data_IF_865941125939
#
_entry.id   IF_865941125939
#
_cell.length_a   1.000
_cell.length_b   1.000
_cell.length_c   1.000
_cell.angle_alpha   90.00
_cell.angle_beta   90.00
_cell.angle_gamma   90.00
#
_symmetry.space_group_name_H-M   'P 1'
#
loop_
_entity.id
_entity.type
_entity.pdbx_description
1 polymer ?
#
# COMPACT_ATOMS: atom_id res chain seq x y z
N UNK A 1 -4.66 22.41 6.83
CA UNK A 1 -4.17 21.58 5.69
C UNK A 1 -3.67 21.13 5.99
N UNK A 2 -3.59 19.70 5.73
CA UNK A 2 -3.24 18.30 6.46
C UNK A 2 -2.54 17.74 4.85
N UNK A 3 -1.31 16.93 5.14
CA UNK A 3 -0.60 16.41 4.30
C UNK A 3 -0.34 15.30 4.59
N UNK A 4 -0.58 14.36 4.19
CA UNK A 4 -0.67 13.41 3.95
C UNK A 4 0.06 12.20 3.19
N UNK A 5 1.64 11.51 3.42
CA UNK A 5 2.30 10.76 2.62
C UNK A 5 2.05 9.53 3.00
N UNK A 6 1.39 8.44 1.79
CA UNK A 6 1.13 7.56 2.05
C UNK A 6 2.12 6.46 1.35
N UNK A 7 2.95 5.57 1.66
CA UNK A 7 4.38 4.69 1.67
C UNK A 7 3.85 3.34 1.32
N UNK A 8 4.18 3.05 0.02
CA UNK A 8 4.00 1.56 -0.50
C UNK A 8 5.02 0.83 0.55
N UNK A 9 5.04 -0.41 1.50
CA UNK A 9 6.05 -0.87 2.17
C UNK A 9 7.51 -1.37 1.47
N UNK A 10 8.47 -1.55 1.40
CA UNK A 10 9.63 -2.26 0.70
C UNK A 10 9.43 -3.38 0.18
N UNK A 11 10.21 -3.39 -1.60
CA UNK A 11 10.60 -5.14 -1.45
C UNK A 11 9.76 -6.41 -0.26
N UNK A 12 8.85 -7.04 -0.60
CA UNK A 12 8.27 -7.86 0.09
C UNK A 12 9.26 -9.63 -0.38
N UNK A 13 9.07 -10.38 0.32
CA UNK A 13 9.84 -11.69 -0.71
C UNK A 13 8.95 -12.27 -1.62
N UNK A 14 9.89 -12.12 -2.46
CA UNK A 14 9.48 -12.17 -4.05
C UNK A 14 8.90 -13.70 -4.52
N UNK A 15 9.46 -14.41 -3.97
CA UNK A 15 9.38 -16.29 -3.77
C UNK A 15 8.31 -16.57 -2.79
N UNK A 16 7.33 -15.78 -2.70
CA UNK A 16 6.11 -16.22 -1.71
C UNK A 16 5.30 -17.15 -2.24
N UNK A 17 4.44 -17.83 -1.72
CA UNK A 17 3.26 -18.81 -2.28
C UNK A 17 2.32 -18.47 -1.57
N UNK A 18 2.46 -17.73 -0.05
CA UNK A 18 1.13 -17.62 0.73
C UNK A 18 1.67 -16.41 1.20
N UNK A 19 0.19 -15.96 1.90
CA UNK A 19 0.22 -14.56 2.80
C UNK A 19 2.02 -14.39 3.70
N UNK A 20 1.93 -15.80 4.55
CA UNK A 20 3.34 -15.92 5.99
C UNK A 20 3.92 -15.47 5.45
N UNK A 21 4.28 -16.45 4.25
CA UNK A 21 6.19 -16.04 3.39
C UNK A 21 6.13 -15.09 2.62
N UNK A 22 4.79 -14.23 2.10
CA UNK A 22 5.17 -12.84 1.68
C UNK A 22 5.34 -11.58 2.91
N UNK A 23 5.00 -11.81 3.75
CA UNK A 23 4.72 -10.61 5.26
C UNK A 23 6.15 -10.83 5.40
N UNK A 24 7.32 -10.37 4.64
CA UNK A 24 8.58 -9.93 5.15
C UNK A 24 9.51 -9.34 4.15
N UNK A 25 10.30 -8.20 4.73
CA UNK A 25 10.95 -7.41 3.58
C UNK A 25 12.19 -8.45 3.34
N UNK A 26 12.71 -7.84 1.78
CA UNK A 26 13.73 -8.75 1.00
C UNK A 26 14.99 -7.77 1.72
N UNK A 27 16.00 -8.39 1.68
CA UNK A 27 16.75 -7.51 1.38
C UNK A 27 17.16 -6.22 1.04
N UNK A 28 16.80 -6.49 -0.82
CA UNK A 28 16.47 -5.10 -0.91
C UNK A 28 15.35 -3.95 -0.89
N UNK A 29 14.73 -4.80 -0.51
CA UNK A 29 12.87 -3.40 0.54
C UNK A 29 13.68 -3.04 2.12
N UNK A 30 14.52 -3.46 2.63
CA UNK A 30 15.49 -3.22 3.55
C UNK A 30 15.89 -1.59 3.25
N UNK A 31 16.84 -1.90 2.25
CA UNK A 31 17.79 -0.64 1.24
C UNK A 31 16.64 0.09 1.04
N UNK A 32 15.51 -0.12 0.35
CA UNK A 32 14.80 0.83 -0.49
C UNK A 32 14.09 1.93 0.82
N UNK A 33 13.44 1.04 1.86
CA UNK A 33 13.26 1.84 2.94
C UNK A 33 14.33 2.59 3.82
N UNK A 34 15.47 2.48 3.92
CA UNK A 34 16.65 2.64 4.31
C UNK A 34 17.06 4.06 3.34
N UNK A 35 17.17 3.92 2.18
CA UNK A 35 17.32 5.22 1.44
C UNK A 35 15.95 5.99 1.13
N UNK A 36 14.98 5.71 1.41
CA UNK A 36 13.66 6.43 1.45
C UNK A 36 13.32 7.79 2.64
N UNK A 37 14.12 6.89 3.57
CA UNK A 37 14.52 7.30 5.51
C UNK A 37 15.35 8.67 4.97
N UNK A 38 16.65 8.00 4.60
CA UNK A 38 17.68 8.78 4.23
C UNK A 38 17.09 9.93 3.25
N UNK A 39 16.73 10.00 2.32
CA UNK A 39 15.85 11.54 1.59
C UNK A 39 15.16 12.59 2.56
N UNK A 40 13.79 11.51 3.42
CA UNK A 40 13.23 12.42 3.91
C UNK A 40 14.18 13.34 4.99
N UNK A 41 15.08 12.66 5.58
CA UNK A 41 16.09 13.46 6.71
C UNK A 41 17.17 14.79 5.71
N UNK A 42 17.88 14.13 4.83
CA UNK A 42 18.28 15.41 3.96
C UNK A 42 17.15 16.52 3.28
N UNK A 43 16.22 16.37 3.24
CA UNK A 43 15.17 17.30 2.42
C UNK A 43 13.93 17.75 3.74
N UNK A 44 14.98 17.64 5.11
CA UNK A 44 14.25 18.02 6.26
C UNK A 44 12.78 17.85 6.48
N UNK A 45 12.49 16.46 6.39
CA UNK A 45 10.92 16.43 6.43
C UNK A 45 10.82 15.77 7.88
N UNK A 46 9.36 16.50 8.55
CA UNK A 46 9.13 16.53 9.46
C UNK A 46 7.98 15.67 9.37
N UNK A 47 7.58 15.19 10.03
CA UNK A 47 5.80 14.20 10.14
C UNK A 47 5.18 14.73 11.74
N UNK A 48 4.23 14.97 11.99
CA UNK A 48 3.70 15.23 13.06
C UNK A 48 3.74 14.15 13.67
N UNK A 49 2.86 13.09 12.63
CA UNK A 49 2.27 11.08 13.23
C UNK A 49 3.01 10.64 11.84
N UNK A 50 3.27 9.23 12.89
CA UNK A 50 3.53 8.35 11.88
C UNK A 50 2.44 6.82 12.00
N UNK A 51 1.98 6.27 10.98
CA UNK A 51 1.26 5.36 10.92
C UNK A 51 1.73 4.32 10.59
N UNK A 52 1.87 2.99 10.72
CA UNK A 52 1.64 1.42 9.61
C UNK A 52 0.53 0.55 9.65
N UNK A 53 0.63 -0.35 8.96
CA UNK A 53 -0.23 -1.30 9.03
C UNK A 53 0.66 -2.48 9.86
N UNK A 54 -0.39 -3.59 10.25
CA UNK A 54 0.85 -4.38 11.51
C UNK A 54 1.44 -5.17 10.91
N UNK A 55 1.68 -5.44 9.59
CA UNK A 55 2.14 -6.51 8.63
C UNK A 55 3.30 -6.31 9.10
N UNK A 56 4.27 -7.61 9.01
CA UNK A 56 5.73 -7.49 8.79
C UNK A 56 6.30 -6.22 8.14
N UNK A 57 5.93 -6.52 6.62
CA UNK A 57 6.61 -5.80 6.04
C UNK A 57 6.13 -4.25 5.92
N UNK A 58 4.99 -3.93 6.46
CA UNK A 58 4.70 -2.30 6.40
C UNK A 58 5.59 -2.08 7.35
N UNK A 59 5.47 -2.53 9.13
CA UNK A 59 6.10 -2.55 9.79
C UNK A 59 7.47 -2.60 10.32
N UNK A 60 8.33 -3.46 9.28
CA UNK A 60 9.82 -3.29 9.07
C UNK A 60 10.01 -1.55 8.37
N UNK A 61 9.13 -1.42 7.08
CA UNK A 61 9.39 -0.51 6.61
C UNK A 61 9.68 1.05 7.34
N UNK A 62 8.47 0.97 8.49
CA UNK A 62 8.18 2.21 8.56
C UNK A 62 9.10 2.20 9.96
N UNK A 63 9.64 1.29 10.32
CA UNK A 63 10.66 1.07 11.52
C UNK A 63 12.21 1.35 10.63
N UNK A 64 12.68 1.18 9.43
CA UNK A 64 13.34 1.66 8.90
C UNK A 64 13.89 3.02 8.16
N UNK A 65 12.46 3.56 8.13
CA UNK A 65 12.70 5.03 7.40
C UNK A 65 13.21 5.91 8.70
N UNK A 66 13.37 5.78 10.12
CA UNK A 66 13.77 6.41 11.52
C UNK A 66 13.51 7.59 11.15
N UNK A 67 12.36 8.10 10.74
CA UNK A 67 11.91 9.60 10.47
C UNK A 67 11.41 10.16 11.65
N UNK A 68 11.32 9.70 12.68
CA UNK A 68 10.87 9.84 13.62
C UNK A 68 11.36 8.78 15.68
N UNK A 69 12.91 9.66 15.64
CA UNK A 69 13.49 8.52 16.71
C UNK A 69 12.61 9.27 18.09
N UNK A 70 11.86 10.12 18.09
CA UNK A 70 11.15 10.91 19.40
C UNK A 70 9.13 10.29 19.60
N UNK A 71 9.17 9.92 18.44
CA UNK A 71 7.86 9.61 18.46
C UNK A 71 7.43 7.74 18.12
N UNK A 72 6.24 7.41 18.68
CA UNK A 72 5.80 6.27 18.43
C UNK A 72 5.46 6.13 16.95
N UNK A 73 5.12 4.92 16.38
CA UNK A 73 4.65 4.69 15.29
C UNK A 73 3.39 3.79 15.58
N UNK A 74 2.48 4.40 15.18
CA UNK A 74 1.15 3.95 15.40
C UNK A 74 0.94 3.06 14.36
N UNK A 75 0.80 1.64 14.98
CA UNK A 75 0.23 0.65 14.17
C UNK A 75 -1.45 0.47 14.31
N UNK A 76 -1.75 0.57 12.83
CA UNK A 76 -3.32 0.18 12.76
C UNK A 76 -3.56 -0.72 11.79
N UNK A 77 -4.28 -2.09 12.38
CA UNK A 77 -4.66 -3.00 11.60
C UNK A 77 -5.94 -2.69 10.02
N UNK A 78 -6.23 -1.13 10.18
CA UNK A 78 -7.37 -1.14 8.51
C UNK A 78 -6.10 -0.31 7.97
N UNK A 79 -4.66 -0.50 7.90
CA UNK A 79 -3.85 -0.08 7.15
C UNK A 79 -3.38 -1.73 6.24
N UNK A 80 -3.82 -2.29 6.69
CA UNK A 80 -3.24 -3.55 6.36
C UNK A 80 -3.93 -4.19 4.99
N UNK A 81 -3.25 -4.62 4.10
CA UNK A 81 -3.24 -5.31 2.38
C UNK A 81 -4.78 -6.36 2.17
N UNK A 82 -4.83 -6.46 1.27
CA UNK A 82 -5.68 -7.70 0.83
C UNK A 82 -5.13 -8.98 0.95
N UNK A 83 -5.93 -9.77 1.34
CA UNK A 83 -5.00 -10.64 1.49
C UNK A 83 -4.96 -11.82 -0.11
N UNK A 84 -4.69 -11.41 -1.09
CA UNK A 84 -4.71 -11.63 -2.46
C UNK A 84 -4.48 -13.08 -2.45
N UNK A 85 -3.09 -13.94 -1.79
CA UNK A 85 -2.97 -15.32 -2.34
C UNK A 85 -4.14 -16.50 -1.62
N UNK A 86 -5.10 -15.79 -0.11
CA UNK A 86 -6.16 -16.38 0.50
C UNK A 86 -6.96 -16.52 -0.84
N UNK A 87 -7.38 -14.83 -1.37
CA UNK A 87 -8.50 -14.60 -1.90
C UNK A 87 -7.99 -15.72 -3.58
N UNK A 88 -6.68 -15.77 -3.76
CA UNK A 88 -6.60 -16.35 -5.27
C UNK A 88 -6.88 -17.75 -4.69
N UNK A 89 -6.63 -18.54 -3.70
CA UNK A 89 -6.99 -19.75 -3.50
C UNK A 89 -8.44 -19.97 -3.30
N UNK A 90 -8.97 -19.47 -3.05
CA UNK A 90 -10.73 -19.74 -2.62
C UNK A 90 -11.08 -19.43 -3.99
N UNK A 91 -10.90 -18.41 -5.13
CA UNK A 91 -11.32 -18.40 -5.98
C UNK A 91 -10.78 -19.63 -7.16
N UNK A 92 -9.67 -20.23 -6.96
CA UNK A 92 -9.77 -21.43 -7.72
C UNK A 92 -10.30 -22.67 -7.26
N UNK A 93 -10.52 -22.65 -6.15
CA UNK A 93 -11.22 -23.69 -5.50
C UNK A 93 -12.48 -23.81 -5.94
N UNK A 94 -13.27 -22.23 -5.62
CA UNK A 94 -15.09 -22.13 -5.87
C UNK A 94 -14.98 -21.74 -7.08
N UNK A 95 -14.02 -21.79 -8.21
CA UNK A 95 -14.29 -21.04 -9.47
C UNK A 95 -13.44 -21.55 -10.66
N UNK A 96 -12.63 -22.36 -10.32
CA UNK A 96 -11.67 -22.99 -10.88
C UNK A 96 -10.53 -22.21 -12.12
N UNK A 97 -10.47 -20.69 -11.61
CA UNK A 97 -9.85 -19.62 -12.15
C UNK A 97 -8.38 -19.69 -11.52
N UNK A 98 -7.35 -20.34 -12.55
CA UNK A 98 -6.04 -20.60 -12.15
C UNK A 98 -5.02 -19.12 -11.68
N UNK A 99 -4.42 -19.25 -10.56
CA UNK A 99 -3.90 -18.03 -10.28
C UNK A 99 -2.81 -17.76 -11.48
N UNK A 100 -2.21 -16.47 -11.67
CA UNK A 100 -1.67 -16.12 -12.83
C UNK A 100 -0.22 -16.40 -13.03
N UNK A 101 0.04 -16.94 -14.82
CA UNK A 101 1.40 -17.44 -14.45
C UNK A 101 2.30 -16.68 -15.29
N UNK A 102 2.19 -15.34 -15.01
CA UNK A 102 2.28 -14.23 -15.72
C UNK A 102 2.18 -12.53 -15.42
N UNK A 103 2.77 -11.92 -15.48
CA UNK A 103 2.32 -10.65 -15.11
C UNK A 103 1.36 -9.85 -15.93
N UNK A 104 1.19 -10.76 -17.27
CA UNK A 104 0.36 -9.80 -18.06
C UNK A 104 -1.10 -10.45 -17.54
N UNK A 105 -1.17 -12.05 -17.08
CA UNK A 105 -2.35 -12.36 -17.10
C UNK A 105 -2.69 -11.81 -15.31
N UNK A 106 -1.96 -11.77 -14.37
CA UNK A 106 -2.26 -11.01 -13.02
C UNK A 106 -3.46 -9.61 -13.35
N UNK A 107 -3.72 -8.98 -13.84
CA UNK A 107 -4.67 -7.68 -14.15
C UNK A 107 -5.86 -8.41 -14.45
N UNK A 108 -5.93 -9.54 -15.10
CA UNK A 108 -7.24 -10.42 -15.37
C UNK A 108 -7.78 -10.79 -14.40
N UNK A 109 -6.87 -11.54 -13.71
CA UNK A 109 -6.88 -12.72 -12.58
C UNK A 109 -7.52 -11.88 -11.48
N UNK A 110 -6.89 -10.46 -11.54
CA UNK A 110 -6.79 -9.58 -10.04
C UNK A 110 -8.61 -9.33 -10.07
N UNK A 111 -8.73 -8.50 -11.63
CA UNK A 111 -10.05 -8.07 -11.77
C UNK A 111 -11.30 -9.10 -11.48
N UNK A 112 -11.53 -10.45 -11.90
CA UNK A 112 -11.90 -11.46 -11.59
C UNK A 112 -12.14 -11.74 -10.55
N UNK A 113 -11.16 -11.84 -9.15
CA UNK A 113 -10.84 -11.85 -8.09
C UNK A 113 -12.14 -10.44 -7.54
N UNK A 114 -11.86 -9.44 -7.65
CA UNK A 114 -12.24 -7.95 -7.03
C UNK A 114 -13.93 -8.35 -7.46
N UNK A 115 -14.31 -8.52 -8.66
CA UNK A 115 -15.92 -8.95 -9.33
C UNK A 115 -16.23 -9.88 -8.58
N UNK A 116 -15.45 -10.95 -7.95
CA UNK A 116 -16.16 -12.15 -7.37
C UNK A 116 -16.32 -11.34 -5.92
N UNK A 117 -15.55 -11.04 -5.18
CA UNK A 117 -15.34 -10.25 -3.70
C UNK A 117 -16.41 -9.01 -3.65
N UNK A 118 -16.37 -8.07 -4.58
CA UNK A 118 -17.69 -7.41 -4.73
C UNK A 118 -18.75 -7.87 -4.51
N UNK A 119 -19.48 -9.33 -5.21
CA UNK A 119 -20.59 -9.59 -5.15
C UNK A 119 -21.12 -10.82 -4.25
N UNK A 120 -20.06 -10.56 -2.97
CA UNK A 120 -19.86 -11.55 -1.98
C UNK A 120 -19.93 -12.48 -2.21
N UNK A 121 -19.62 -13.37 -3.27
CA UNK A 121 -20.02 -14.67 -3.95
C UNK A 121 -18.42 -15.62 -3.70
N UNK A 122 -17.33 -14.77 -2.81
CA UNK A 122 -16.44 -15.76 -2.42
C UNK A 122 -16.78 -16.11 -0.91
N UNK A 123 -17.08 -17.37 -0.93
CA UNK A 123 -17.27 -18.00 0.43
C UNK A 123 -16.03 -18.35 1.31
N UNK A 124 -16.14 -17.74 2.67
CA UNK A 124 -15.26 -17.84 3.64
C UNK A 124 -13.73 -17.10 3.25
N UNK A 125 -14.31 -15.38 2.53
CA UNK A 125 -13.50 -14.73 2.03
C UNK A 125 -12.73 -13.86 3.53
N UNK A 126 -11.30 -13.85 3.59
CA UNK A 126 -10.73 -13.53 5.03
C UNK A 126 -11.70 -11.98 5.59
N UNK A 127 -12.05 -11.31 4.66
CA UNK A 127 -12.84 -9.88 4.93
C UNK A 127 -14.00 -9.87 3.82
N UNK A 128 -15.10 -9.55 4.42
CA UNK A 128 -16.15 -9.09 2.94
C UNK A 128 -15.73 -7.68 2.41
N UNK A 129 -15.73 -7.30 1.23
CA UNK A 129 -15.44 -6.40 0.47
C UNK A 129 -16.23 -4.85 0.91
N UNK A 130 -17.14 -5.08 1.52
CA UNK A 130 -17.61 -3.72 2.12
C UNK A 130 -16.93 -3.44 3.26
N UNK A 131 -16.61 -4.61 4.33
CA UNK A 131 -16.14 -4.12 5.83
C UNK A 131 -14.14 -3.64 5.23
N UNK A 132 -13.82 -3.92 3.97
CA UNK A 132 -12.48 -3.56 3.51
C UNK A 132 -12.21 -1.93 2.93
N UNK A 133 -13.66 -1.79 2.40
CA UNK A 133 -14.13 -0.29 1.67
C UNK A 133 -14.22 0.84 3.37
N UNK A 134 -14.75 -0.02 4.28
CA UNK A 134 -15.21 0.93 5.11
C UNK A 134 -13.86 1.23 6.48
N UNK A 135 -12.82 0.05 6.15
CA UNK A 135 -11.58 0.24 7.15
C UNK A 135 -11.24 1.23 6.35
N UNK A 136 -11.04 1.29 5.36
CA UNK A 136 -9.94 2.58 4.58
C UNK A 136 -10.96 3.84 4.39
N UNK A 137 -12.21 3.80 4.76
CA UNK A 137 -12.64 5.19 4.86
C UNK A 137 -12.46 5.50 6.49
N UNK A 138 -12.55 4.89 7.38
CA UNK A 138 -12.20 5.31 8.71
C UNK A 138 -10.87 5.73 9.28
N UNK A 139 -10.25 4.80 8.22
CA UNK A 139 -8.90 5.85 8.86
C UNK A 139 -8.29 6.58 8.29
N UNK A 140 -8.76 7.09 6.93
CA UNK A 140 -8.49 8.20 5.84
C UNK A 140 -9.46 9.41 7.06
N UNK A 141 -10.30 9.05 7.84
CA UNK A 141 -10.84 10.16 8.97
C UNK A 141 -10.17 10.54 9.80
N UNK A 142 -9.32 9.43 10.66
CA UNK A 142 -8.12 9.54 11.27
C UNK A 142 -7.27 10.16 11.17
N UNK A 143 -6.33 9.96 9.82
CA UNK A 143 -5.28 10.44 9.23
C UNK A 143 -5.57 11.83 9.38
N UNK A 144 -6.63 12.59 8.58
CA UNK A 144 -6.58 13.90 8.53
C UNK A 144 -7.25 15.04 9.74
N UNK A 145 -6.92 13.94 10.91
CA UNK A 145 -7.18 14.84 12.01
C UNK A 145 -5.90 14.54 13.25
N UNK A 146 -4.62 13.96 12.29
CA UNK A 146 -3.74 13.75 12.89
C UNK A 146 -2.41 14.74 12.81
N UNK A 147 -2.60 15.54 12.48
CA UNK A 147 -1.18 16.80 12.35
C UNK A 147 -1.56 17.11 10.91
N UNK A 148 -0.13 18.38 10.77
CA UNK A 148 -0.13 18.65 9.70
C UNK A 148 0.62 18.19 8.07
N UNK A 149 1.73 17.00 8.84
CA UNK A 149 2.18 16.34 7.79
C UNK A 149 2.16 14.95 8.76
N UNK A 150 1.36 14.04 7.93
CA UNK A 150 1.22 12.46 8.34
C UNK A 150 1.87 11.63 7.46
N UNK A 151 3.05 10.78 7.94
CA UNK A 151 3.86 9.69 7.39
C UNK A 151 2.66 8.11 7.51
N UNK A 152 2.66 7.50 6.54
CA UNK A 152 1.40 6.06 6.61
C UNK A 152 2.28 5.34 5.71
N UNK A 153 2.87 4.73 5.78
CA UNK A 153 3.50 3.35 6.18
C UNK A 153 2.38 1.90 5.52
N UNK A 154 2.14 1.60 3.98
CA UNK A 154 1.27 0.74 3.90
C UNK A 154 1.31 0.03 2.81
N UNK A 155 0.34 -0.50 1.82
CA UNK A 155 0.41 -1.32 0.77
C UNK A 155 -0.23 -0.63 -0.31
N UNK A 156 0.01 -1.28 -1.52
CA UNK A 156 -0.26 -0.87 -2.95
C UNK A 156 -2.29 -1.03 -3.00
N UNK A 157 -2.84 -2.04 -2.33
CA UNK A 157 -3.97 -2.11 -2.35
C UNK A 157 -5.11 -0.94 -2.18
N UNK A 158 -4.37 -0.91 -0.45
CA UNK A 158 -4.71 0.39 -0.01
C UNK A 158 -4.51 1.79 -0.38
N UNK A 159 -3.31 1.75 -1.19
CA UNK A 159 -3.49 3.38 -1.28
C UNK A 159 -3.94 3.95 -2.57
N UNK A 160 -3.97 2.66 -3.68
CA UNK A 160 -5.54 2.56 -4.71
C UNK A 160 -6.09 2.87 -4.27
N UNK A 161 -7.05 1.99 -3.54
CA UNK A 161 -8.20 2.25 -3.06
C UNK A 161 -8.81 3.92 -2.50
N UNK A 162 -7.62 4.11 -1.58
CA UNK A 162 -7.34 5.83 -1.30
C UNK A 162 -8.17 7.02 -2.59
N UNK A 163 -6.90 6.41 -3.74
CA UNK A 163 -6.90 7.02 -4.96
C UNK A 163 -8.18 7.19 -5.64
N UNK A 164 -8.66 5.69 -5.50
CA UNK A 164 -10.30 5.74 -6.18
C UNK A 164 -10.95 6.53 -5.60
N UNK A 165 -11.08 6.39 -4.17
CA UNK A 165 -12.25 7.22 -3.20
C UNK A 165 -11.75 8.87 -4.22
N UNK A 166 -10.15 9.57 -3.80
CA UNK A 166 -10.37 11.27 -3.91
C UNK A 166 -10.56 11.19 -5.52
N UNK A 167 -10.38 10.55 -6.79
CA UNK A 167 -10.62 10.73 -7.98
C UNK A 167 -11.67 10.03 -8.70
N UNK A 168 -12.78 9.30 -7.67
CA UNK A 168 -13.98 8.45 -9.02
C UNK A 168 -13.42 7.37 -9.61
N UNK A 169 -12.55 6.85 -9.72
CA UNK A 169 -11.85 5.56 -10.75
C UNK A 169 -12.67 4.78 -10.05
N UNK A 170 -12.96 4.11 -11.45
CA UNK A 170 -13.12 3.06 -11.98
C UNK A 170 -12.79 1.67 -11.30
N UNK A 171 -13.20 0.64 -10.88
CA UNK A 171 -12.16 -0.29 -10.63
C UNK A 171 -10.74 -0.66 -11.28
N UNK A 172 -11.51 -0.76 -12.95
CA UNK A 172 -9.70 -1.18 -13.75
C UNK A 172 -8.97 -0.38 -13.40
N UNK A 173 -9.49 1.48 -13.52
CA UNK A 173 -8.28 2.39 -13.24
C UNK A 173 -7.53 1.86 -12.06
N UNK A 174 -8.46 1.56 -10.83
CA UNK A 174 -7.77 1.08 -9.48
C UNK A 174 -7.06 0.29 -9.64
N UNK A 175 -7.31 -0.68 -9.77
CA UNK A 175 -6.61 -2.07 -10.33
C UNK A 175 -5.18 -1.69 -10.91
N UNK A 176 -5.02 -1.11 -12.07
CA UNK A 176 -3.90 -0.04 -12.79
C UNK A 176 -2.82 0.57 -11.93
N UNK A 177 -3.65 1.51 -11.35
CA UNK A 177 -2.99 2.02 -10.55
C UNK A 177 -2.12 1.18 -9.10
N UNK A 178 -2.85 -0.05 -8.44
CA UNK A 178 -2.19 -1.12 -7.48
C UNK A 178 -1.13 -1.32 -8.45
N UNK A 179 -1.20 -2.06 -9.96
CA UNK A 179 -0.23 -3.13 -10.34
C UNK A 179 1.29 -1.96 -10.73
N UNK A 180 0.78 -0.27 -11.16
CA UNK A 180 1.74 0.48 -11.17
C UNK A 180 2.48 1.29 -10.27
N UNK A 181 1.95 0.61 -8.65
CA UNK A 181 2.13 1.00 -6.95
C UNK A 181 3.76 0.32 -7.34
N UNK A 182 5.16 1.15 -6.98
CA UNK A 182 6.55 0.49 -6.76
C UNK A 182 6.71 0.59 -5.32
N UNK A 183 7.40 -0.40 -5.10
CA UNK A 183 8.20 -0.03 -3.40
C UNK A 183 8.58 0.71 -3.06
N UNK A 184 8.22 1.36 -1.93
CA UNK A 184 8.51 2.65 -1.15
C UNK A 184 8.19 3.89 -2.31
N UNK A 185 7.53 3.62 -3.03
CA UNK A 185 6.50 4.68 -3.42
C UNK A 185 5.80 5.93 -2.39
N UNK A 186 6.21 6.98 -2.87
CA UNK A 186 5.19 7.88 -1.96
C UNK A 186 4.37 7.96 -3.12
N UNK A 187 3.01 8.25 -2.75
CA UNK A 187 1.66 9.47 -2.71
C UNK A 187 1.18 9.89 -1.37
N UNK A 188 1.05 11.63 -2.31
CA UNK A 188 0.91 12.46 -1.20
C UNK A 188 -0.63 13.33 -1.85
N UNK A 189 -0.89 13.31 -0.72
CA UNK A 189 -2.49 14.13 -0.80
C UNK A 189 -2.76 15.10 0.24
N UNK A 190 -3.26 15.90 -0.37
CA UNK A 190 -4.02 16.96 0.67
C UNK A 190 -5.11 16.80 0.93
N UNK A 191 -5.25 17.49 2.28
CA UNK A 191 -6.78 17.56 3.06
C UNK A 191 -7.20 18.94 3.37
N UNK A 192 -7.86 19.70 2.43
CA UNK A 192 -8.41 20.79 2.78
C UNK A 192 -10.10 20.86 1.78
N UNK A 193 -10.63 22.16 2.57
CA UNK A 193 -12.24 21.87 2.22
C UNK A 193 -13.02 21.16 1.95
N UNK A 194 -12.64 20.35 2.91
CA UNK A 194 -13.56 18.94 3.03
C UNK A 194 -13.60 17.67 2.29
N UNK A 195 -12.17 17.98 1.54
CA UNK A 195 -11.92 16.60 0.78
C UNK A 195 -10.54 16.50 0.98
N UNK A 196 -10.23 14.96 0.29
CA UNK A 196 -8.87 15.07 -0.10
C UNK A 196 -8.29 15.08 -1.44
N UNK A 197 -7.21 15.91 -2.08
CA UNK A 197 -6.95 16.68 -3.32
C UNK A 197 -5.38 15.44 -3.47
N UNK A 198 -5.88 14.67 -4.84
CA UNK A 198 -4.13 14.00 -4.49
C UNK A 198 -3.21 14.76 -5.20
N UNK A 199 -1.98 15.23 -4.79
CA UNK A 199 -0.90 16.23 -5.20
C UNK A 199 0.04 15.56 -6.05
N UNK A 200 0.65 14.01 -5.40
CA UNK A 200 1.65 13.28 -6.32
C UNK A 200 1.04 11.83 -6.10
N UNK A 201 1.17 11.15 -6.81
CA UNK A 201 1.36 9.58 -7.05
C UNK A 201 2.84 8.73 -7.46
N UNK A 202 3.09 7.86 -6.19
CA UNK A 202 3.94 6.89 -6.53
C UNK A 202 5.54 7.72 -7.39
N UNK A 203 5.56 8.73 -6.32
CA UNK A 203 7.11 9.44 -6.34
C UNK A 203 8.40 8.79 -5.86
N UNK A 204 9.43 8.91 -6.79
CA UNK A 204 10.95 7.43 -5.90
C UNK A 204 11.69 8.50 -6.28
N UNK A 205 12.03 9.82 -5.74
CA UNK A 205 13.21 10.41 -5.35
C UNK A 205 14.20 9.71 -4.92
N UNK A 206 14.10 9.37 -4.15
CA UNK A 206 15.03 8.25 -3.32
C UNK A 206 16.08 7.36 -4.32
N UNK A 207 15.32 6.66 -5.39
CA UNK A 207 15.60 5.67 -6.24
C UNK A 207 15.85 6.12 -7.88
N UNK A 208 15.82 7.82 -7.92
CA UNK A 208 16.11 8.35 -8.99
C UNK A 208 17.77 8.60 -9.11
N UNK A 209 18.11 8.40 -8.46
CA UNK A 209 20.17 7.97 -8.95
C UNK A 209 20.46 6.57 -9.71
N UNK A 210 21.03 7.18 -10.63
CA UNK A 210 21.79 6.34 -11.65
C UNK A 210 21.92 4.83 -10.44
N UNK A 211 22.31 4.53 -9.53
CA UNK A 211 22.75 3.71 -9.16
C UNK A 211 21.93 2.74 -8.27
N UNK A 212 20.87 3.34 -8.26
CA UNK A 212 19.40 2.91 -7.53
C UNK A 212 18.39 2.62 -8.43
N UNK A 213 18.23 3.40 -9.58
CA UNK A 213 17.35 3.49 -10.96
C UNK A 213 17.27 1.45 -11.21
N UNK A 214 17.85 0.74 -10.84
CA UNK A 214 17.34 -0.80 -10.84
C UNK A 214 16.94 -1.44 -10.06
N UNK A 215 16.71 -0.95 -8.67
CA UNK A 215 16.27 -1.22 -7.37
C UNK A 215 14.64 -0.95 -7.20
N UNK A 216 14.14 -0.20 -8.24
CA UNK A 216 13.01 0.15 -8.62
C UNK A 216 11.83 -0.93 -8.94
N UNK A 217 11.09 -1.41 -7.79
CA UNK A 217 10.32 -2.76 -7.94
C UNK A 217 8.82 -2.63 -7.48
N UNK A 218 8.04 -3.68 -8.30
CA UNK A 218 6.42 -3.92 -8.04
C UNK A 218 6.07 -4.56 -6.94
N UNK A 219 6.84 -5.78 -7.39
CA UNK A 219 6.78 -6.93 -5.92
C UNK A 219 7.98 -7.67 -5.88
#
# INVERSE_FOLDING_TARGET
>A
MVQIFLVRHGQANSEAKDEISYDKLSSLGKMQAGWLGQYFKKNEFFFDACFSGTLFRQSDTADLLKTHPQKEIIRDPRLNEIQYYTLSTLVEEQFGKQPPKSGLDFEEHFEFIMSKWKAAEIVNAPEPYVDFVERVSQVSDVLKDSGDRVLVVTSGGIIAKVLQNCLDLSDSSMIKFLLASMNTGVTTLNYSNGQFNVEQVNSLPHLDHFSRIKSRTFF
#
